data_IF_886961924702
#
_entry.id   IF_886961924702
#
_cell.length_a   1.000
_cell.length_b   1.000
_cell.length_c   1.000
_cell.angle_alpha   90.00
_cell.angle_beta   90.00
_cell.angle_gamma   90.00
#
_symmetry.space_group_name_H-M   'P 1'
#
loop_
_entity.id
_entity.type
_entity.pdbx_description
1 polymer ?
#
# COMPACT_ATOMS: atom_id res chain seq x y z
N UNK A 1 -1.35 -12.19 -1.68
CA UNK A 1 -0.48 -10.79 -1.40
C UNK A 1 -1.10 -9.72 -1.63
N UNK A 2 -0.40 -8.65 -0.97
CA UNK A 2 -1.31 -7.65 -1.17
C UNK A 2 -0.02 -6.29 -1.46
N UNK A 3 -0.04 -5.23 -1.98
CA UNK A 3 0.61 -3.84 -1.91
C UNK A 3 -0.28 -2.84 -1.66
N UNK A 4 0.51 -2.20 -0.61
CA UNK A 4 -0.17 -0.23 -0.37
C UNK A 4 0.35 0.35 -1.38
N UNK A 5 -0.64 1.31 -1.79
CA UNK A 5 0.11 2.32 -2.25
C UNK A 5 0.41 3.68 -1.15
N UNK A 6 1.20 4.61 -1.26
CA UNK A 6 2.17 5.18 0.33
C UNK A 6 0.61 5.76 0.71
N UNK A 7 -0.12 6.75 -0.16
CA UNK A 7 -1.26 6.89 0.66
C UNK A 7 -1.87 6.12 1.71
N UNK A 8 -2.01 5.26 1.06
CA UNK A 8 -2.88 4.33 2.02
C UNK A 8 -1.90 3.94 3.59
N UNK A 9 -0.32 3.95 3.42
CA UNK A 9 0.21 3.51 4.59
C UNK A 9 -0.08 4.88 5.27
N UNK A 10 0.29 5.85 4.77
CA UNK A 10 0.15 7.21 5.79
C UNK A 10 -1.37 7.24 6.40
N UNK A 11 -2.51 6.85 5.63
CA UNK A 11 -3.91 6.79 6.48
C UNK A 11 -3.47 5.53 7.48
N UNK A 12 -2.78 4.33 7.41
CA UNK A 12 -3.18 3.41 8.51
C UNK A 12 -1.90 3.92 9.42
N UNK A 13 -0.82 4.67 9.52
CA UNK A 13 0.12 4.55 10.42
C UNK A 13 0.46 5.79 10.47
N UNK A 14 -0.26 6.76 9.48
CA UNK A 14 0.53 8.41 10.32
C UNK A 14 -1.20 9.02 10.91
N UNK A 15 -1.74 8.58 10.07
CA UNK A 15 -3.31 9.49 10.30
C UNK A 15 -4.14 8.87 10.89
N UNK A 16 -4.18 7.87 10.98
CA UNK A 16 -5.29 7.18 11.77
C UNK A 16 -6.80 6.80 11.04
N UNK A 17 -6.48 7.18 9.81
CA UNK A 17 -7.98 7.57 9.12
C UNK A 17 -9.29 7.02 9.68
N UNK A 18 -10.31 7.31 10.21
CA UNK A 18 -11.38 6.77 10.67
C UNK A 18 -12.36 5.92 9.99
N UNK A 19 -11.94 5.74 8.79
CA UNK A 19 -12.70 5.21 7.54
C UNK A 19 -11.69 4.40 7.70
N UNK A 20 -10.48 3.63 8.63
CA UNK A 20 -10.36 2.06 8.30
C UNK A 20 -9.37 1.42 9.52
N UNK A 21 -10.67 2.87 10.57
CA UNK A 21 -10.43 2.03 12.09
C UNK A 21 -11.16 0.35 11.94
N UNK A 22 -11.89 0.27 11.93
CA UNK A 22 -12.38 -1.57 11.31
C UNK A 22 -11.30 -2.63 10.73
N UNK A 23 -11.12 -1.94 9.28
CA UNK A 23 -9.75 -2.93 8.52
C UNK A 23 -8.58 -2.60 9.33
N UNK A 24 -7.82 -1.74 10.03
CA UNK A 24 -6.84 -2.03 10.79
C UNK A 24 -6.15 -2.56 11.84
N UNK A 25 -6.81 -2.98 13.04
CA UNK A 25 -6.21 -4.47 13.40
C UNK A 25 -6.74 -5.70 12.83
N UNK A 26 -7.82 -6.17 11.59
CA UNK A 26 -7.61 -6.86 11.28
C UNK A 26 -6.37 -7.43 9.86
N UNK A 27 -6.31 -6.12 9.25
CA UNK A 27 -4.96 -5.82 8.53
C UNK A 27 -3.94 -6.18 9.44
N UNK A 28 -3.70 -5.77 10.43
CA UNK A 28 -2.83 -5.78 11.69
C UNK A 28 -2.03 -7.16 11.28
N UNK A 29 -3.38 -7.63 12.38
CA UNK A 29 -3.70 -9.17 12.94
C UNK A 29 -3.37 -10.55 11.35
N UNK A 30 -3.68 -10.19 10.26
CA UNK A 30 -3.43 -10.84 9.27
C UNK A 30 -2.05 -10.58 8.76
N UNK A 31 -1.32 -9.75 9.11
CA UNK A 31 -0.07 -9.05 8.66
C UNK A 31 0.99 -10.07 9.91
N UNK A 32 0.50 -9.78 10.73
CA UNK A 32 1.36 -10.38 12.13
C UNK A 32 1.24 -12.05 11.67
N UNK A 33 0.22 -12.57 11.62
CA UNK A 33 0.38 -14.32 11.43
C UNK A 33 0.06 -15.18 10.37
N UNK A 34 1.00 -13.90 8.84
CA UNK A 34 1.40 -14.32 8.03
C UNK A 34 0.45 -14.88 6.94
N UNK A 35 -1.34 -14.68 7.81
CA UNK A 35 -2.09 -15.05 6.45
C UNK A 35 -2.14 -13.83 5.27
N UNK A 36 -2.32 -12.85 5.55
CA UNK A 36 -1.68 -11.52 4.70
C UNK A 36 0.22 -11.34 4.25
N UNK A 37 0.74 -11.45 3.21
CA UNK A 37 1.14 -11.44 2.54
C UNK A 37 1.82 -9.70 2.34
N UNK A 38 1.99 -8.75 2.50
CA UNK A 38 2.27 -7.44 2.01
C UNK A 38 3.77 -7.26 1.62
N UNK A 39 3.63 -6.94 0.08
CA UNK A 39 4.71 -7.21 -0.26
C UNK A 39 5.51 -5.78 -0.81
N UNK A 40 6.19 -5.08 -1.54
CA UNK A 40 6.74 -4.19 -1.95
C UNK A 40 9.00 -4.08 -2.20
N UNK A 41 9.17 -3.10 -3.03
CA UNK A 41 9.76 -2.83 -3.85
C UNK A 41 11.13 -2.27 -2.89
N UNK A 42 12.49 -1.66 -2.94
CA UNK A 42 13.06 -1.03 -2.20
C UNK A 42 12.24 0.56 -2.65
N UNK A 43 12.41 0.80 -4.08
CA UNK A 43 11.69 1.83 -4.60
C UNK A 43 10.70 2.36 -3.79
N UNK A 44 9.59 1.48 -3.21
CA UNK A 44 8.78 2.14 -2.46
C UNK A 44 8.86 2.69 -1.46
N UNK A 45 9.67 2.16 -0.60
CA UNK A 45 10.58 1.95 0.86
C UNK A 45 11.19 3.47 0.48
N UNK A 46 12.17 3.24 -0.34
CA UNK A 46 12.35 4.80 -1.06
C UNK A 46 11.59 5.93 -0.78
N UNK A 47 10.53 5.77 -1.56
CA UNK A 47 9.14 6.43 -1.70
C UNK A 47 8.48 7.00 -0.62
N UNK A 48 8.69 6.07 0.33
CA UNK A 48 7.69 6.23 1.77
C UNK A 48 8.28 7.38 2.47
N UNK A 49 9.78 7.06 2.59
CA UNK A 49 10.56 7.44 3.47
C UNK A 49 11.10 9.02 2.82
N UNK A 50 10.89 9.54 1.56
CA UNK A 50 10.90 10.40 1.16
C UNK A 50 9.35 11.64 1.47
N UNK A 51 8.54 10.50 1.31
CA UNK A 51 6.93 11.73 1.40
C UNK A 51 7.05 11.94 2.97
N UNK A 52 7.70 10.93 4.10
CA UNK A 52 7.31 11.24 5.47
C UNK A 52 8.52 12.34 5.80
N UNK A 53 9.13 13.38 4.82
CA UNK A 53 9.73 14.55 4.94
C UNK A 53 8.98 15.35 4.44
N UNK A 54 7.88 15.71 3.66
CA UNK A 54 7.17 16.54 2.78
C UNK A 54 6.55 17.12 3.96
N UNK A 55 6.59 18.84 3.21
CA UNK A 55 6.09 19.86 4.03
C UNK A 55 4.31 19.94 4.62
N UNK A 56 3.68 18.78 3.58
CA UNK A 56 2.26 18.43 3.65
C UNK A 56 2.28 17.60 4.82
N UNK A 57 3.21 16.62 5.02
CA UNK A 57 3.04 15.39 5.90
C UNK A 57 3.71 15.89 7.53
N UNK A 58 4.39 16.53 7.60
CA UNK A 58 5.63 16.25 8.48
C UNK A 58 4.91 17.04 9.99
N UNK A 59 4.14 18.41 9.87
CA UNK A 59 3.59 18.94 10.84
C UNK A 59 2.28 18.17 10.84
N UNK A 60 1.42 17.40 10.59
CA UNK A 60 0.77 16.18 10.84
C UNK A 60 1.04 14.79 11.58
N UNK A 61 2.34 14.89 11.00
CA UNK A 61 3.49 13.60 11.99
C UNK A 61 3.10 13.95 13.20
N UNK A 62 3.84 15.18 13.50
CA UNK A 62 4.18 15.76 14.78
C UNK A 62 2.47 15.81 15.55
N UNK A 63 2.05 16.31 15.28
CA UNK A 63 0.18 16.09 15.73
C UNK A 63 -0.24 15.13 16.22
N UNK A 64 -0.18 14.10 15.26
CA UNK A 64 -0.13 12.62 16.03
C UNK A 64 1.17 12.29 16.32
N UNK A 65 1.87 12.66 16.92
CA UNK A 65 3.21 12.16 17.61
C UNK A 65 3.65 10.97 17.14
N UNK A 66 3.93 11.03 15.79
CA UNK A 66 4.57 9.68 14.86
C UNK A 66 5.23 9.96 14.31
N UNK A 67 6.68 9.54 14.17
CA UNK A 67 8.20 9.83 13.25
C UNK A 67 8.03 8.90 12.48
N UNK A 68 9.13 9.62 11.32
CA UNK A 68 9.46 9.18 10.38
C UNK A 68 10.18 7.23 10.56
N UNK A 69 10.67 7.54 11.57
CA UNK A 69 11.26 6.31 12.16
C UNK A 69 10.07 4.85 12.56
N UNK A 70 9.22 5.49 13.13
CA UNK A 70 7.90 4.77 13.81
C UNK A 70 7.61 3.98 12.44
N UNK A 71 6.83 5.17 11.52
CA UNK A 71 6.24 4.26 10.26
C UNK A 71 7.58 3.55 9.43
N UNK A 72 8.62 3.31 9.31
CA UNK A 72 9.51 2.69 8.62
C UNK A 72 9.47 1.57 9.25
N UNK A 73 10.28 1.72 10.57
CA UNK A 73 10.13 0.37 11.44
C UNK A 73 8.30 -0.37 10.98
N UNK A 74 7.27 0.03 11.14
CA UNK A 74 6.13 -0.47 10.82
C UNK A 74 6.26 -1.32 9.48
N UNK A 75 6.94 -0.74 8.37
CA UNK A 75 7.03 -1.37 6.97
C UNK A 75 8.10 -1.81 7.25
N UNK A 76 9.25 -1.73 7.88
CA UNK A 76 9.89 -3.39 7.89
C UNK A 76 9.54 -4.65 8.49
N UNK A 77 8.95 -4.37 9.58
CA UNK A 77 8.54 -5.09 10.64
C UNK A 77 7.63 -6.59 9.18
N UNK A 78 6.59 -5.51 8.80
CA UNK A 78 5.45 -5.93 8.03
C UNK A 78 5.42 -6.64 6.40
N UNK A 79 6.80 -6.01 6.15
CA UNK A 79 6.67 -6.05 4.78
C UNK A 79 7.88 -7.28 4.38
N UNK A 80 7.49 -8.25 3.13
CA UNK A 80 8.51 -9.02 2.67
C UNK A 80 8.84 -7.85 1.14
N UNK A 81 10.05 -7.77 1.14
CA UNK A 81 10.34 -7.20 0.09
C UNK A 81 10.85 -8.10 -1.04
N UNK A 82 10.81 -7.70 -2.36
CA UNK A 82 10.97 -8.27 -3.23
C UNK A 82 10.85 -7.57 -4.52
N UNK A 83 11.85 -7.88 -5.63
CA UNK A 83 12.49 -7.57 -6.80
C UNK A 83 11.42 -6.52 -7.32
N UNK A 84 12.04 -5.08 -8.54
CA UNK A 84 11.07 -4.61 -8.85
C UNK A 84 10.32 -5.51 -10.36
N UNK A 85 9.47 -5.29 -10.43
CA UNK A 85 8.56 -6.11 -11.53
C UNK A 85 8.83 -5.83 -13.10
N UNK A 86 8.84 -6.21 -13.92
CA UNK A 86 9.05 -5.57 -15.42
C UNK A 86 7.59 -4.74 -15.64
N UNK A 87 7.68 -3.54 -16.36
CA UNK A 87 6.91 -3.00 -17.14
C UNK A 87 5.49 -3.77 -17.08
N UNK A 88 4.15 -3.30 -16.95
CA UNK A 88 2.96 -4.28 -17.02
C UNK A 88 2.62 -3.27 -18.85
N UNK A 89 1.65 -4.28 -19.33
CA UNK A 89 1.67 -3.77 -20.52
C UNK A 89 0.44 -2.63 -20.56
N UNK A 90 -0.31 -2.45 -19.34
CA UNK A 90 -1.46 -1.17 -19.12
C UNK A 90 -0.39 -0.18 -18.45
N UNK A 91 -0.49 1.35 -19.29
CA UNK A 91 0.06 2.18 -18.43
C UNK A 91 -1.11 2.83 -17.78
N UNK A 92 -0.09 3.49 -16.52
CA UNK A 92 -0.82 4.27 -15.69
C UNK A 92 -0.70 5.71 -16.23
N UNK A 93 -1.70 6.41 -15.98
CA UNK A 93 -1.94 8.09 -15.95
C UNK A 93 -0.76 8.69 -15.56
N UNK A 94 -0.61 8.00 -13.91
CA UNK A 94 1.03 9.05 -12.96
C UNK A 94 1.98 7.76 -13.64
N UNK A 95 2.89 8.21 -14.08
CA UNK A 95 3.83 7.62 -13.88
C UNK A 95 4.98 7.11 -12.60
N UNK A 96 4.51 7.57 -11.47
CA UNK A 96 4.90 7.76 -10.41
C UNK A 96 4.19 6.22 -9.62
N UNK A 97 3.27 6.10 -10.31
CA UNK A 97 2.10 5.03 -9.64
C UNK A 97 2.72 3.40 -10.11
N UNK A 98 3.10 3.57 -11.30
CA UNK A 98 3.19 2.86 -12.36
C UNK A 98 3.75 1.63 -11.78
N UNK A 99 4.69 1.98 -11.05
CA UNK A 99 5.59 0.75 -10.36
C UNK A 99 4.58 -0.46 -9.23
N UNK A 100 3.52 0.51 -8.90
CA UNK A 100 2.56 -0.17 -8.02
C UNK A 100 1.47 -1.00 -8.55
N UNK A 101 1.19 -1.05 -9.83
CA UNK A 101 0.60 -1.40 -10.77
C UNK A 101 1.34 -3.02 -11.59
N UNK A 102 2.29 -2.38 -11.87
CA UNK A 102 3.50 -3.57 -12.10
C UNK A 102 3.67 -4.60 -11.51
N UNK A 103 3.75 -4.25 -10.43
CA UNK A 103 4.15 -5.31 -8.84
C UNK A 103 2.91 -6.18 -9.21
N UNK A 104 1.35 -5.32 -8.85
CA UNK A 104 0.28 -6.08 -8.80
C UNK A 104 0.03 -6.99 -9.92
N UNK A 105 0.17 -6.78 -11.08
CA UNK A 105 0.10 -7.67 -12.25
C UNK A 105 1.44 -8.97 -12.03
N UNK A 106 2.86 -8.35 -11.55
CA UNK A 106 3.63 -9.29 -11.56
C UNK A 106 2.83 -10.45 -10.52
N UNK A 107 2.66 -10.06 -9.44
CA UNK A 107 2.20 -10.99 -8.47
C UNK A 107 0.74 -11.64 -8.41
N UNK A 108 0.00 -10.96 -9.11
CA UNK A 108 -1.47 -11.33 -8.92
C UNK A 108 -2.12 -10.66 -7.89
N UNK A 109 -1.39 -9.53 -6.93
CA UNK A 109 -1.83 -9.84 -6.21
C UNK A 109 -3.22 -8.41 -6.00
N UNK A 110 -3.26 -8.27 -4.83
CA UNK A 110 -4.41 -7.03 -4.38
C UNK A 110 -3.64 -5.30 -3.97
N UNK A 111 -3.93 -4.61 -4.66
CA UNK A 111 -3.22 -3.46 -4.46
C UNK A 111 -4.45 -2.40 -4.10
N UNK A 112 -4.43 -2.02 -3.14
CA UNK A 112 -4.94 -0.84 -1.90
C UNK A 112 -4.65 0.27 -2.52
N UNK A 113 -5.58 1.20 -2.78
CA UNK A 113 -5.13 2.62 -3.60
C UNK A 113 -6.73 3.73 -3.18
N UNK A 114 -6.24 4.61 -3.19
CA UNK A 114 -7.39 5.90 -3.21
C UNK A 114 -7.15 6.29 -4.22
N UNK A 115 -6.10 6.70 -5.21
CA UNK A 115 -5.30 7.85 -6.52
C UNK A 115 -6.79 7.15 -7.76
N UNK A 116 -7.27 8.08 -8.14
CA UNK A 116 -8.34 7.25 -9.09
C UNK A 116 -7.57 7.59 -10.39
N UNK A 117 -6.18 7.42 -10.59
CA UNK A 117 -5.32 7.45 -11.63
C UNK A 117 -4.76 5.52 -11.71
N UNK A 118 -4.67 5.19 -10.41
CA UNK A 118 -4.68 3.82 -10.19
C UNK A 118 -6.24 3.11 -9.99
N UNK A 119 -7.05 3.94 -9.59
CA UNK A 119 -8.35 3.28 -9.45
C UNK A 119 -9.45 2.89 -10.67
N UNK A 120 -9.16 3.71 -11.38
CA UNK A 120 -9.79 3.39 -12.82
C UNK A 120 -8.88 2.48 -13.63
N UNK A 121 -8.07 1.63 -13.29
CA UNK A 121 -7.32 0.50 -13.87
C UNK A 121 -7.99 -0.97 -13.32
N UNK A 122 -8.66 -0.49 -12.96
CA UNK A 122 -9.18 -1.99 -11.82
C UNK A 122 -10.13 -2.95 -13.00
N UNK A 123 -10.88 -2.34 -13.97
CA UNK A 123 -11.27 -3.59 -14.82
C UNK A 123 -10.02 -4.11 -15.59
N UNK A 124 -9.24 -3.70 -16.14
CA UNK A 124 -8.02 -3.93 -16.75
C UNK A 124 -7.02 -4.91 -16.09
N UNK A 125 -7.23 -4.53 -14.80
CA UNK A 125 -5.77 -5.32 -14.12
C UNK A 125 -6.40 -6.62 -13.67
N UNK A 126 -7.91 -6.54 -13.85
CA UNK A 126 -8.47 -7.47 -12.98
C UNK A 126 -8.32 -9.03 -14.43
N UNK A 127 -8.23 -8.34 -15.59
CA UNK A 127 -8.17 -9.33 -16.54
C UNK A 127 -6.91 -10.00 -16.39
N UNK A 128 -5.92 -9.28 -15.72
CA UNK A 128 -4.34 -10.08 -15.55
C UNK A 128 -4.06 -10.71 -14.13
N UNK A 129 -5.27 -11.04 -13.12
CA UNK A 129 -5.49 -11.66 -12.45
C UNK A 129 -4.92 -10.69 -10.93
N UNK A 130 -5.10 -9.23 -11.24
CA UNK A 130 -4.53 -8.37 -10.22
C UNK A 130 -6.43 -8.07 -9.72
N UNK A 131 -5.94 -7.25 -8.83
CA UNK A 131 -7.27 -6.57 -7.87
C UNK A 131 -6.98 -5.32 -7.47
N UNK A 132 -7.43 -4.45 -7.97
CA UNK A 132 -7.10 -2.72 -7.62
C UNK A 132 -8.57 -2.55 -6.71
N UNK A 133 -8.38 -2.11 -5.35
CA UNK A 133 -9.83 -1.27 -5.00
C UNK A 133 -8.94 -0.40 -3.63
N UNK A 134 -10.49 0.09 -3.36
CA UNK A 134 -10.36 1.02 -2.32
C UNK A 134 -9.65 0.17 -0.62
N UNK A 135 -8.98 0.91 0.05
CA UNK A 135 -9.04 -0.24 1.44
C UNK A 135 -10.06 0.08 2.25
N UNK A 136 -11.10 0.68 1.97
CA UNK A 136 -12.60 0.49 2.21
C UNK A 136 -13.11 -0.64 2.40
N UNK A 137 -13.09 -1.12 0.65
CA UNK A 137 -13.22 -2.02 0.11
C UNK A 137 -13.11 -3.61 0.59
N UNK A 138 -11.88 -3.51 1.02
CA UNK A 138 -11.04 -4.73 1.31
C UNK A 138 -11.16 -5.07 2.38
N UNK A 139 -11.87 -6.60 2.13
CA UNK A 139 -11.98 -7.41 3.66
C UNK A 139 -10.80 -8.33 3.74
N UNK A 140 -10.09 -8.15 5.08
CA UNK A 140 -8.95 -10.03 4.97
C UNK A 140 -10.09 -10.54 5.61
N UNK A 141 -9.38 -11.56 4.57
CA UNK A 141 -9.87 -13.26 4.81
C UNK A 141 -8.72 -13.95 5.65
N UNK A 142 -9.14 -13.23 7.20
CA UNK A 142 -8.10 -14.42 8.17
C UNK A 142 -8.83 -15.44 8.61
N UNK A 143 -8.40 -16.49 7.99
CA UNK A 143 -8.91 -18.11 8.06
C UNK A 143 -9.09 -18.41 9.60
N UNK A 144 -10.41 -18.79 9.52
CA UNK A 144 -10.45 -19.29 11.04
C UNK A 144 -9.89 -21.04 10.71
#
# INVERSE_FOLDING_TARGET
MLILDTNIILDLFVFNDPDLATLKPALLAGLENKQLNWIATQDMRIELERVLTYPKITPRMAFYQVTADDVLAKFDQLVTLVDPAPKAKWACKDPDDQRFIDLAVQHQATLLSKDQAVLCMAKRLLTAGAVVQKATDFTPQIGT
#
